data_IF_507815552254
#
_entry.id   IF_507815552254
#
_cell.length_a   1.000
_cell.length_b   1.000
_cell.length_c   1.000
_cell.angle_alpha   90.00
_cell.angle_beta   90.00
_cell.angle_gamma   90.00
#
_symmetry.space_group_name_H-M   'P 1'
#
loop_
_entity.id
_entity.type
_entity.pdbx_description
1 polymer ?
#
# COMPACT_ATOMS: atom_id res chain seq x y z
N UNK A 1 -17.60 -10.83 3.89
CA UNK A 1 -17.09 -12.20 5.28
C UNK A 1 -17.97 -12.37 6.24
N UNK A 2 -18.82 -13.19 6.43
CA UNK A 2 -19.75 -13.13 7.81
C UNK A 2 -18.87 -13.20 8.80
N UNK A 3 -18.05 -13.45 9.02
CA UNK A 3 -17.32 -13.47 10.59
C UNK A 3 -17.09 -12.03 11.39
N UNK A 4 -16.90 -10.95 11.15
CA UNK A 4 -16.90 -9.49 11.52
C UNK A 4 -18.42 -9.35 12.03
N UNK A 5 -19.14 -9.59 11.37
CA UNK A 5 -20.49 -9.33 11.50
C UNK A 5 -21.68 -9.88 12.28
N UNK A 6 -20.91 -11.38 12.00
CA UNK A 6 -21.64 -12.43 13.22
C UNK A 6 -20.58 -12.58 14.69
N UNK A 7 -20.23 -11.20 14.87
CA UNK A 7 -19.13 -11.09 16.32
C UNK A 7 -20.00 -9.71 16.93
N UNK A 8 -19.88 -8.61 16.23
CA UNK A 8 -20.46 -7.57 16.50
C UNK A 8 -22.19 -7.64 16.49
N UNK A 9 -23.05 -8.71 16.21
CA UNK A 9 -24.47 -8.94 16.59
C UNK A 9 -24.29 -10.22 18.25
N UNK A 10 -23.04 -10.63 18.54
CA UNK A 10 -23.59 -11.09 19.47
C UNK A 10 -22.92 -10.11 20.12
N UNK A 11 -22.99 -8.84 20.20
CA UNK A 11 -21.82 -8.15 21.74
C UNK A 11 -20.59 -7.92 21.54
N UNK A 12 -19.75 -8.60 21.04
CA UNK A 12 -18.52 -8.17 20.89
C UNK A 12 -18.17 -7.26 20.28
N UNK A 13 -17.24 -6.35 21.47
CA UNK A 13 -16.32 -5.08 21.19
C UNK A 13 -15.68 -5.34 19.71
N UNK A 14 -15.42 -3.78 18.91
CA UNK A 14 -14.72 -4.05 18.02
C UNK A 14 -13.27 -4.42 18.39
N UNK A 15 -12.73 -3.70 19.59
CA UNK A 15 -11.41 -3.82 19.40
C UNK A 15 -10.72 -5.26 19.77
N UNK A 16 -11.88 -5.88 20.70
CA UNK A 16 -11.99 -7.59 20.87
C UNK A 16 -11.70 -8.15 19.55
N UNK A 17 -12.45 -7.89 18.60
CA UNK A 17 -12.43 -8.47 17.56
C UNK A 17 -11.40 -8.71 16.45
N UNK A 18 -10.72 -6.89 16.86
CA UNK A 18 -9.30 -6.42 15.94
C UNK A 18 -8.11 -6.87 16.41
N UNK A 19 -8.50 -7.23 18.00
CA UNK A 19 -7.45 -7.86 18.73
C UNK A 19 -7.41 -9.31 18.08
N UNK A 20 -8.48 -10.08 18.07
CA UNK A 20 -8.29 -11.45 18.11
C UNK A 20 -8.34 -12.03 16.31
N UNK A 21 -8.18 -10.95 15.51
CA UNK A 21 -7.77 -10.97 14.01
C UNK A 21 -6.35 -10.84 14.00
N UNK A 22 -5.54 -9.99 14.56
CA UNK A 22 -3.60 -9.63 14.82
C UNK A 22 -4.51 -8.49 13.52
N UNK A 23 -5.53 -7.53 13.55
CA UNK A 23 -5.85 -6.55 13.00
C UNK A 23 -6.21 -5.21 13.48
N UNK A 24 -5.52 -4.00 12.77
CA UNK A 24 -5.96 -2.47 13.41
C UNK A 24 -7.60 -2.52 13.92
N UNK A 25 -8.09 -2.02 14.77
CA UNK A 25 -9.14 -1.24 14.70
C UNK A 25 -10.56 -0.93 13.79
N UNK A 26 -9.63 -0.30 13.24
CA UNK A 26 -9.81 0.63 11.54
C UNK A 26 -10.14 -0.40 10.77
N UNK A 27 -9.37 -1.68 10.76
CA UNK A 27 -9.83 -2.76 9.53
C UNK A 27 -11.50 -2.99 10.25
N UNK A 28 -11.55 -3.52 10.95
CA UNK A 28 -12.85 -3.92 12.00
C UNK A 28 -14.01 -3.01 11.38
N UNK A 29 -13.56 -1.22 11.71
CA UNK A 29 -14.14 0.01 11.38
C UNK A 29 -14.80 -0.01 9.64
N UNK A 30 -13.76 -0.26 8.95
CA UNK A 30 -13.93 -0.34 7.64
C UNK A 30 -14.82 -1.01 7.02
N UNK A 31 -14.58 -2.38 7.65
CA UNK A 31 -15.34 -3.73 7.28
C UNK A 31 -16.78 -3.70 7.83
N UNK A 32 -17.12 -3.34 9.27
CA UNK A 32 -19.03 -2.78 9.46
C UNK A 32 -19.48 -1.59 9.01
N UNK A 33 -18.74 -0.49 8.16
CA UNK A 33 -19.28 0.75 7.69
C UNK A 33 -19.76 -0.28 6.02
N UNK A 34 -19.34 -1.36 5.77
CA UNK A 34 -19.73 -2.23 4.58
C UNK A 34 -21.41 -2.55 4.65
N UNK A 35 -21.71 -2.94 5.70
CA UNK A 35 -23.35 -3.28 5.80
C UNK A 35 -24.00 -2.05 6.12
N UNK A 36 -23.75 -0.97 6.55
CA UNK A 36 -24.16 0.13 6.16
C UNK A 36 -24.32 1.10 5.17
N UNK A 37 -23.62 0.31 3.97
CA UNK A 37 -23.48 1.06 2.72
C UNK A 37 -24.69 1.05 2.26
N UNK A 38 -24.65 2.30 1.01
CA UNK A 38 -26.09 2.50 -0.11
C UNK A 38 -25.78 1.56 -1.27
N UNK A 39 -26.74 0.99 -1.86
CA UNK A 39 -26.66 0.00 -2.48
C UNK A 39 -25.70 0.24 -3.89
N UNK A 40 -25.86 1.82 -4.05
CA UNK A 40 -24.60 2.00 -5.32
C UNK A 40 -23.45 1.84 -5.30
N UNK A 41 -23.37 2.07 -4.10
CA UNK A 41 -21.44 1.52 -3.81
C UNK A 41 -21.54 0.23 -3.60
N UNK A 42 -22.43 -1.12 -2.79
CA UNK A 42 -22.21 -1.77 -3.18
C UNK A 42 -22.20 -2.97 -4.53
N UNK A 43 -23.07 -2.33 -5.45
CA UNK A 43 -22.63 -2.36 -6.79
C UNK A 43 -21.51 -2.49 -7.73
N UNK A 44 -20.86 -1.16 -6.72
CA UNK A 44 -19.62 -1.08 -7.81
C UNK A 44 -18.38 -2.19 -6.94
N UNK A 45 -18.89 -2.94 -5.91
CA UNK A 45 -18.01 -3.87 -5.43
C UNK A 45 -18.69 -5.15 -5.96
N UNK A 46 -19.71 -5.63 -6.12
CA UNK A 46 -20.12 -6.77 -6.68
C UNK A 46 -19.84 -6.74 -8.23
N UNK A 47 -19.77 -5.71 -9.09
CA UNK A 47 -19.08 -5.37 -10.72
C UNK A 47 -17.86 -5.54 -10.65
N UNK A 48 -17.36 -5.45 -9.46
CA UNK A 48 -15.47 -5.75 -9.91
C UNK A 48 -15.27 -4.36 -9.54
N UNK A 49 -16.05 -3.04 -9.67
CA UNK A 49 -15.13 -1.61 -10.32
C UNK A 49 -14.35 -1.04 -9.33
N UNK A 50 -14.92 -1.32 -8.00
CA UNK A 50 -14.27 -0.66 -6.66
C UNK A 50 -13.87 -2.28 -5.67
N UNK A 51 -12.55 -2.68 -5.73
CA UNK A 51 -12.05 -3.85 -4.83
C UNK A 51 -11.80 -3.25 -3.41
N UNK A 52 -11.04 -2.12 -3.44
CA UNK A 52 -10.45 -1.73 -2.16
C UNK A 52 -11.37 -1.31 -1.27
N UNK A 53 -11.48 -2.06 0.16
CA UNK A 53 -12.47 -1.65 1.26
C UNK A 53 -12.24 -0.38 1.80
N UNK A 54 -10.81 0.21 1.66
CA UNK A 54 -10.77 1.70 2.18
C UNK A 54 -11.29 2.60 1.47
N UNK A 55 -11.32 1.88 0.00
CA UNK A 55 -12.13 2.98 -1.25
C UNK A 55 -13.48 3.21 -1.01
N UNK A 56 -13.98 2.18 -0.74
CA UNK A 56 -15.59 1.82 -0.55
C UNK A 56 -15.75 2.61 0.97
N UNK A 57 -14.96 2.54 1.80
CA UNK A 57 -15.27 3.33 2.89
C UNK A 57 -15.15 4.97 2.67
N UNK A 58 -14.37 5.54 1.96
CA UNK A 58 -14.32 6.64 1.25
C UNK A 58 -15.33 7.24 0.90
N UNK A 59 -16.23 6.49 -0.29
CA UNK A 59 -17.39 6.35 -0.56
C UNK A 59 -18.18 7.21 0.14
N UNK A 60 -18.79 5.78 0.54
CA UNK A 60 -19.62 5.93 2.09
C UNK A 60 -19.49 7.21 2.68
N UNK A 61 -18.24 7.39 3.15
CA UNK A 61 -18.05 8.79 4.09
C UNK A 61 -18.60 10.12 3.25
N UNK A 62 -18.42 9.89 2.19
CA UNK A 62 -18.71 11.30 1.14
C UNK A 62 -20.01 11.18 0.86
N UNK A 63 -20.75 9.79 0.56
CA UNK A 63 -22.37 9.42 0.65
C UNK A 63 -22.84 10.18 1.49
N UNK A 64 -22.95 10.02 2.46
CA UNK A 64 -23.11 10.74 3.56
C UNK A 64 -23.24 12.26 3.79
N UNK A 65 -22.51 12.80 3.18
CA UNK A 65 -22.71 14.50 2.72
C UNK A 65 -22.90 15.18 1.48
N UNK A 66 -22.97 14.10 0.12
CA UNK A 66 -22.83 14.41 -1.04
C UNK A 66 -23.40 12.99 -1.62
N UNK A 67 -24.52 12.51 -1.08
CA UNK A 67 -25.35 11.36 -2.28
C UNK A 67 -25.36 11.75 -3.03
N UNK A 68 -25.88 12.85 -4.18
CA UNK A 68 -26.38 12.64 -5.37
C UNK A 68 -25.34 12.51 -6.22
N UNK A 69 -24.07 13.20 -5.68
CA UNK A 69 -22.61 13.61 -6.46
C UNK A 69 -21.93 11.93 -6.78
N UNK A 70 -22.16 11.51 -5.18
CA UNK A 70 -21.57 10.19 -5.38
C UNK A 70 -22.29 8.92 -6.43
N UNK A 71 -23.86 9.28 -6.26
CA UNK A 71 -24.44 8.16 -7.00
C UNK A 71 -24.60 8.47 -8.27
N UNK A 72 -24.34 9.35 -9.16
CA UNK A 72 -23.79 10.38 -10.22
C UNK A 72 -22.32 9.15 -10.81
N UNK A 73 -21.28 9.56 -9.70
CA UNK A 73 -20.28 9.02 -10.07
C UNK A 73 -19.78 7.37 -10.28
N UNK A 74 -20.87 6.83 -9.28
CA UNK A 74 -21.10 5.64 -9.12
C UNK A 74 -21.59 4.99 -10.66
N UNK A 75 -22.38 5.66 -11.28
CA UNK A 75 -23.83 5.48 -12.25
C UNK A 75 -22.37 6.18 -13.75
N UNK A 76 -21.52 6.73 -13.90
CA UNK A 76 -20.82 7.16 -14.85
C UNK A 76 -19.35 6.41 -14.45
N UNK A 77 -18.84 6.21 -13.65
CA UNK A 77 -17.91 4.82 -13.51
C UNK A 77 -18.16 3.65 -14.93
N UNK A 78 -17.41 3.46 -15.77
CA UNK A 78 -17.47 2.70 -16.64
C UNK A 78 -16.26 1.59 -16.44
N UNK A 79 -15.39 2.20 -15.91
CA UNK A 79 -14.04 1.37 -16.02
C UNK A 79 -13.63 1.10 -13.76
N UNK A 80 -12.59 0.37 -14.24
CA UNK A 80 -11.62 -0.13 -12.81
C UNK A 80 -11.42 1.55 -12.20
N UNK A 81 -11.75 1.60 -10.59
CA UNK A 81 -11.28 3.24 -10.08
C UNK A 81 -10.19 2.58 -9.01
N UNK A 82 -9.57 3.05 -9.12
CA UNK A 82 -7.83 2.85 -8.02
C UNK A 82 -8.38 3.44 -6.91
N UNK A 83 -7.65 3.48 -5.57
CA UNK A 83 -8.19 4.38 -4.27
C UNK A 83 -7.94 5.85 -4.28
N UNK A 84 -6.57 5.80 -5.75
CA UNK A 84 -6.04 7.55 -5.85
C UNK A 84 -7.34 8.48 -6.33
N UNK A 85 -8.01 7.21 -7.29
CA UNK A 85 -9.07 8.05 -8.20
C UNK A 85 -10.42 8.25 -6.92
N UNK A 86 -10.82 7.24 -6.60
CA UNK A 86 -11.79 7.27 -5.57
C UNK A 86 -11.61 8.83 -4.08
N UNK A 87 -10.25 8.12 -4.19
CA UNK A 87 -9.73 9.72 -2.79
C UNK A 87 -9.89 11.33 -3.76
N UNK A 88 -9.42 11.36 -4.93
CA UNK A 88 -9.31 12.45 -5.87
C UNK A 88 -10.74 13.16 -5.47
N UNK A 89 -11.77 12.20 -6.05
CA UNK A 89 -12.91 12.69 -6.28
C UNK A 89 -13.81 13.05 -4.71
N UNK A 90 -13.39 12.12 -3.93
CA UNK A 90 -13.40 12.50 -2.06
C UNK A 90 -13.25 13.79 -1.72
N UNK A 91 -11.51 14.17 -2.46
CA UNK A 91 -11.65 15.21 -1.94
C UNK A 91 -12.04 16.76 -2.93
N UNK A 92 -12.48 16.37 -4.20
CA UNK A 92 -13.09 17.35 -4.77
C UNK A 92 -14.38 18.00 -4.42
N UNK A 93 -15.03 16.96 -3.73
CA UNK A 93 -16.35 17.38 -2.49
C UNK A 93 -16.31 17.95 -1.68
N UNK A 94 -15.15 17.76 -0.88
CA UNK A 94 -14.73 18.52 0.42
C UNK A 94 -14.74 20.40 -0.10
N UNK A 95 -13.89 20.50 -1.07
CA UNK A 95 -13.76 21.64 -1.34
C UNK A 95 -14.71 22.08 -2.01
N UNK A 96 -15.36 23.70 -1.66
CA UNK A 96 -16.15 24.17 -2.48
C UNK A 96 -16.19 24.83 -3.90
N UNK A 97 -16.92 24.02 -4.36
CA UNK A 97 -17.05 23.91 -5.76
C UNK A 97 -16.44 25.47 -6.23
N UNK A 98 -15.04 25.77 -7.21
CA UNK A 98 -14.52 26.18 -8.04
C UNK A 98 -13.80 25.70 -9.67
N UNK A 99 -14.50 25.26 -10.22
CA UNK A 99 -14.28 25.19 -11.84
C UNK A 99 -14.42 23.66 -12.20
N UNK A 100 -15.06 24.09 -13.24
CA UNK A 100 -15.48 22.73 -14.37
C UNK A 100 -14.45 23.24 -15.32
N UNK A 101 -14.34 22.18 -16.40
CA UNK A 101 -13.76 21.99 -17.68
C UNK A 101 -12.57 21.78 -18.08
N UNK A 102 -12.23 20.58 -18.54
CA UNK A 102 -11.94 19.50 -19.29
C UNK A 102 -10.79 19.83 -20.29
N UNK A 103 -9.90 19.05 -20.52
CA UNK A 103 -8.98 18.36 -22.26
C UNK A 103 -7.57 19.28 -21.75
N UNK A 104 -6.75 18.32 -22.31
CA UNK A 104 -5.89 18.50 -23.19
C UNK A 104 -4.86 19.88 -23.74
N UNK A 105 -3.91 20.59 -23.68
CA UNK A 105 -3.15 21.48 -24.61
C UNK A 105 -2.05 22.22 -23.78
N UNK A 106 -1.09 22.05 -23.67
CA UNK A 106 0.66 22.76 -23.83
C UNK A 106 -0.04 24.15 -23.88
N UNK A 107 0.74 25.04 -23.13
CA UNK A 107 2.06 26.15 -22.85
C UNK A 107 2.53 26.62 -21.54
N UNK A 108 3.49 27.38 -21.69
CA UNK A 108 4.91 27.57 -20.77
C UNK A 108 4.58 29.33 -20.27
N UNK A 109 5.30 29.30 -19.27
CA UNK A 109 5.80 30.25 -18.44
C UNK A 109 4.74 31.19 -18.22
N UNK A 110 4.77 32.14 -16.72
CA UNK A 110 5.17 33.19 -16.57
C UNK A 110 4.54 33.54 -14.50
N UNK A 111 5.50 33.54 -13.18
CA UNK A 111 6.12 34.37 -12.30
C UNK A 111 4.50 35.17 -12.06
N UNK A 112 4.35 35.45 -10.57
CA UNK A 112 4.77 36.16 -9.68
C UNK A 112 3.92 35.79 -8.35
N UNK A 113 4.86 35.36 -7.65
CA UNK A 113 4.07 35.63 -6.00
C UNK A 113 4.46 36.68 -5.35
N UNK A 114 3.86 38.07 -4.43
CA UNK A 114 4.36 38.18 -3.16
C UNK A 114 3.61 37.06 -1.95
N UNK A 115 4.37 36.52 -0.94
CA UNK A 115 4.69 37.56 0.32
C UNK A 115 3.51 38.41 0.98
N UNK A 116 3.20 37.94 1.79
CA UNK A 116 3.74 37.84 3.13
C UNK A 116 2.82 37.52 4.22
N UNK A 117 3.19 37.47 5.57
CA UNK A 117 3.98 36.70 6.36
C UNK A 117 3.75 36.62 7.78
N UNK A 118 4.22 35.01 8.38
CA UNK A 118 4.90 35.44 10.07
C UNK A 118 5.34 34.19 9.93
N UNK A 119 6.92 34.52 10.31
CA UNK A 119 8.03 35.01 11.12
C UNK A 119 7.90 34.35 12.19
N UNK A 120 8.88 33.16 12.62
CA UNK A 120 10.37 33.53 13.08
C UNK A 120 10.32 33.38 14.64
N UNK A 121 11.24 32.42 14.80
CA UNK A 121 12.58 32.11 15.77
C UNK A 121 13.08 31.05 15.44
N UNK A 122 14.45 31.56 14.83
CA UNK A 122 15.17 31.92 15.07
C UNK A 122 16.48 31.16 16.29
N UNK A 123 17.13 30.56 15.37
CA UNK A 123 18.67 31.38 15.09
C UNK A 123 19.56 30.13 15.98
N UNK A 124 20.94 29.74 15.54
CA UNK A 124 21.83 30.18 14.51
C UNK A 124 23.15 30.30 15.03
N UNK A 125 24.15 30.13 13.78
CA UNK A 125 25.69 30.17 14.02
C UNK A 125 26.16 28.84 14.51
N UNK A 126 26.89 28.35 13.92
CA UNK A 126 28.04 28.67 12.62
C UNK A 126 29.69 28.51 13.03
N UNK A 127 30.63 28.20 13.09
CA UNK A 127 30.81 27.80 11.26
C UNK A 127 32.21 26.87 11.42
N UNK A 128 32.67 26.91 9.88
CA UNK A 128 34.09 26.95 10.01
C UNK A 128 34.88 25.85 10.41
N UNK A 129 35.22 24.29 8.85
CA UNK A 129 36.07 24.22 8.32
C UNK A 129 38.17 24.49 9.05
N UNK A 130 38.18 23.37 8.56
CA UNK A 130 39.80 23.61 8.04
C UNK A 130 40.41 22.17 7.83
N UNK A 131 41.19 22.16 6.76
CA UNK A 131 41.92 20.72 5.99
C UNK A 131 43.29 20.50 6.88
N UNK A 132 43.61 19.05 6.29
CA UNK A 132 44.95 18.70 6.40
C UNK A 132 45.52 17.52 7.18
N UNK A 133 46.03 16.31 7.19
CA UNK A 133 46.92 15.77 7.25
C UNK A 133 47.38 14.50 8.34
N UNK A 134 47.39 13.55 7.66
CA UNK A 134 48.55 12.24 7.94
C UNK A 134 48.27 11.60 8.98
N UNK A 135 48.13 10.14 8.43
CA UNK A 135 49.13 9.15 9.24
C UNK A 135 49.89 9.05 10.15
N UNK A 136 48.46 7.96 11.25
CA UNK A 136 49.56 7.14 12.18
C UNK A 136 50.60 7.94 13.58
N UNK A 137 49.69 7.85 14.36
CA UNK A 137 50.16 7.29 15.89
C UNK A 137 49.27 6.04 16.86
N UNK A 138 49.36 5.14 17.24
CA UNK A 138 48.36 4.29 18.04
C UNK A 138 47.99 4.89 19.63
N UNK A 139 47.00 5.82 19.95
CA UNK A 139 46.90 6.48 21.29
C UNK A 139 46.62 5.69 22.34
N UNK A 140 47.55 5.55 23.11
CA UNK A 140 47.48 4.68 24.01
C UNK A 140 47.31 5.52 25.49
N UNK A 141 46.12 5.35 26.11
CA UNK A 141 45.72 6.35 27.19
C UNK A 141 45.26 5.29 28.13
N UNK A 142 45.95 5.30 29.32
CA UNK A 142 45.32 4.75 30.76
C UNK A 142 45.55 2.49 30.60
N UNK A 143 46.22 2.25 30.37
CA UNK A 143 46.36 1.04 30.92
C UNK A 143 45.44 -0.43 30.83
N UNK A 144 43.98 -0.09 29.78
CA UNK A 144 43.34 -1.29 29.36
C UNK A 144 43.34 -1.53 27.82
N UNK A 145 43.38 -2.36 27.35
CA UNK A 145 44.27 -2.74 25.64
C UNK A 145 42.21 -2.68 25.14
N UNK A 146 42.54 -1.95 24.19
CA UNK A 146 41.24 -2.34 22.64
C UNK A 146 41.39 -3.35 22.55
N UNK A 147 40.25 -4.16 23.59
CA UNK A 147 40.17 -5.28 23.47
C UNK A 147 39.18 -5.10 21.95
N UNK A 148 39.57 -5.79 20.71
CA UNK A 148 38.70 -6.01 20.01
C UNK A 148 37.35 -6.28 19.70
N UNK A 149 36.25 -5.74 19.37
CA UNK A 149 35.41 -5.67 19.71
C UNK A 149 35.13 -6.93 18.88
N UNK A 150 34.22 -8.00 19.73
CA UNK A 150 33.98 -9.60 19.91
C UNK A 150 33.29 -9.92 18.11
N UNK A 151 33.77 -10.95 17.03
CA UNK A 151 33.77 -10.89 16.31
C UNK A 151 31.93 -12.02 16.85
N UNK A 152 31.91 -12.45 18.21
CA UNK A 152 31.02 -13.40 18.62
C UNK A 152 29.51 -12.67 18.80
N UNK A 153 29.66 -11.13 18.64
CA UNK A 153 28.40 -10.67 18.98
C UNK A 153 28.04 -10.48 17.45
N UNK A 154 28.29 -9.84 16.23
CA UNK A 154 27.74 -10.10 15.04
C UNK A 154 27.69 -11.76 14.50
N UNK A 155 28.13 -12.30 15.12
CA UNK A 155 27.50 -14.13 14.94
C UNK A 155 26.74 -14.33 15.62
N UNK A 156 26.46 -14.00 17.16
CA UNK A 156 24.98 -14.66 17.52
C UNK A 156 24.13 -13.87 17.01
N UNK A 157 24.02 -12.48 16.46
CA UNK A 157 23.20 -11.58 15.81
C UNK A 157 22.78 -12.04 14.58
N UNK A 158 23.78 -12.56 13.37
CA UNK A 158 23.48 -13.45 12.29
C UNK A 158 22.29 -14.85 12.61
N UNK A 159 23.42 -15.69 13.89
CA UNK A 159 22.57 -16.96 14.18
C UNK A 159 21.01 -16.39 14.36
N UNK A 160 20.82 -15.66 15.21
CA UNK A 160 19.60 -15.51 15.65
C UNK A 160 18.34 -14.84 14.66
N UNK A 161 19.21 -14.35 13.79
CA UNK A 161 18.01 -13.51 12.48
C UNK A 161 18.06 -14.99 11.29
N UNK A 162 18.90 -16.18 11.07
CA UNK A 162 18.82 -17.45 10.77
C UNK A 162 17.84 -17.88 10.93
N UNK A 163 17.43 -18.53 12.61
CA UNK A 163 17.44 -19.30 13.50
C UNK A 163 15.46 -18.33 13.70
N UNK A 164 15.66 -17.15 13.90
CA UNK A 164 14.19 -16.53 13.34
C UNK A 164 13.83 -16.75 12.03
N UNK A 165 14.53 -17.25 11.19
CA UNK A 165 13.83 -17.08 9.87
C UNK A 165 13.71 -18.61 9.52
N UNK A 166 14.23 -19.62 9.80
CA UNK A 166 14.19 -21.11 9.81
C UNK A 166 12.67 -21.49 10.51
N UNK A 167 12.11 -20.78 11.66
CA UNK A 167 10.99 -20.98 12.55
C UNK A 167 9.87 -19.94 11.94
N UNK A 168 10.10 -19.56 11.06
CA UNK A 168 8.87 -18.78 10.36
C UNK A 168 7.80 -19.31 9.26
N UNK A 169 6.78 -19.62 9.53
CA UNK A 169 6.06 -20.16 8.64
C UNK A 169 5.37 -19.36 7.70
N UNK A 170 6.13 -18.19 7.53
CA UNK A 170 6.21 -17.24 6.62
C UNK A 170 6.72 -17.21 4.89
N UNK A 171 6.21 -17.59 4.12
CA UNK A 171 6.87 -17.63 2.78
C UNK A 171 7.36 -16.25 2.29
N UNK A 172 8.53 -15.98 2.66
CA UNK A 172 9.06 -14.25 1.94
C UNK A 172 9.34 -13.84 0.54
N UNK A 173 9.01 -15.03 -0.49
CA UNK A 173 9.24 -14.45 -1.92
C UNK A 173 8.46 -15.72 -2.44
N UNK A 174 7.07 -15.25 -2.31
CA UNK A 174 6.13 -16.52 -2.94
C UNK A 174 6.04 -16.20 -4.41
N UNK A 175 6.28 -17.22 -5.25
CA UNK A 175 5.78 -17.69 -6.15
C UNK A 175 4.58 -17.98 -6.58
N UNK A 176 4.07 -17.72 -7.13
CA UNK A 176 2.50 -18.66 -7.60
C UNK A 176 2.78 -19.06 -8.72
N UNK A 177 2.49 -20.45 -9.31
CA UNK A 177 3.37 -21.39 -9.85
C UNK A 177 1.72 -21.62 -10.77
N UNK A 178 1.10 -21.41 -12.33
CA UNK A 178 0.15 -21.28 -12.53
C UNK A 178 0.23 -22.28 -13.70
N UNK A 179 -1.12 -22.72 -14.65
CA UNK A 179 -0.83 -23.23 -15.62
C UNK A 179 -2.16 -23.05 -16.51
N UNK A 180 -1.55 -22.38 -17.81
CA UNK A 180 -2.47 -21.47 -19.07
C UNK A 180 -2.60 -22.33 -20.17
N UNK A 181 -3.13 -22.40 -20.77
CA UNK A 181 -3.13 -23.64 -22.21
C UNK A 181 -2.47 -24.65 -21.83
N UNK A 182 -2.50 -25.42 -21.29
CA UNK A 182 -1.56 -26.84 -20.82
C UNK A 182 0.04 -26.65 -20.70
N UNK A 183 0.57 -25.24 -20.26
CA UNK A 183 1.75 -24.48 -20.46
C UNK A 183 1.65 -24.31 -18.97
N UNK A 184 2.95 -24.80 -18.51
CA UNK A 184 3.06 -24.45 -16.97
C UNK A 184 3.84 -22.27 -16.61
N UNK A 185 3.37 -21.91 -16.13
CA UNK A 185 3.54 -20.44 -16.34
C UNK A 185 4.06 -19.91 -14.64
N UNK A 186 4.32 -18.50 -14.42
CA UNK A 186 4.69 -18.20 -13.08
C UNK A 186 3.73 -17.00 -13.45
N UNK A 187 2.61 -16.27 -12.32
CA UNK A 187 2.31 -15.31 -12.36
C UNK A 187 3.11 -14.07 -11.66
N UNK A 188 3.45 -12.82 -12.32
CA UNK A 188 3.72 -11.79 -12.53
C UNK A 188 3.16 -10.95 -11.39
N UNK A 189 3.28 -11.21 -9.78
CA UNK A 189 2.78 -9.67 -9.20
C UNK A 189 3.02 -8.85 -9.17
N UNK A 190 4.59 -8.22 -9.34
CA UNK A 190 5.29 -6.91 -9.89
C UNK A 190 4.60 -6.37 -10.69
N UNK A 191 4.04 -6.99 -11.73
CA UNK A 191 3.75 -6.39 -12.78
C UNK A 191 1.91 -6.00 -12.94
N UNK A 192 1.47 -4.63 -13.27
CA UNK A 192 0.14 -4.27 -13.10
C UNK A 192 -0.71 -4.76 -14.69
N UNK A 193 -1.59 -5.17 -14.27
CA UNK A 193 -2.87 -6.41 -15.65
C UNK A 193 -4.07 -5.56 -15.07
N UNK A 194 -4.78 -5.10 -16.29
CA UNK A 194 -6.51 -4.76 -16.08
C UNK A 194 -7.14 -5.68 -14.71
N UNK A 195 -8.63 -5.26 -14.47
CA UNK A 195 -9.06 -6.57 -13.89
C UNK A 195 -9.25 -7.47 -14.60
N UNK A 196 -9.05 -8.79 -13.92
CA UNK A 196 -9.52 -10.14 -14.33
C UNK A 196 -8.33 -10.62 -15.45
N UNK A 197 -7.19 -10.07 -15.63
CA UNK A 197 -6.08 -10.42 -16.55
C UNK A 197 -4.65 -10.14 -15.54
N UNK A 198 -3.79 -10.71 -15.88
CA UNK A 198 -2.74 -11.25 -15.45
C UNK A 198 -1.43 -11.06 -15.88
N UNK A 199 -0.19 -10.77 -15.59
CA UNK A 199 0.78 -11.56 -16.32
C UNK A 199 1.55 -12.42 -16.21
N UNK A 200 1.97 -13.30 -17.10
CA UNK A 200 2.35 -14.50 -16.47
C UNK A 200 3.72 -14.67 -17.39
N UNK A 201 4.60 -15.27 -16.62
CA UNK A 201 5.98 -15.60 -17.67
C UNK A 201 5.89 -17.05 -17.45
N UNK A 202 5.97 -17.80 -19.17
CA UNK A 202 6.19 -19.12 -19.02
C UNK A 202 7.36 -19.88 -18.88
N UNK A 203 7.38 -21.16 -18.31
CA UNK A 203 8.37 -21.94 -17.70
C UNK A 203 9.56 -22.08 -19.08
N UNK A 204 8.81 -22.62 -20.47
CA UNK A 204 9.22 -23.37 -20.88
C UNK A 204 10.24 -22.18 -22.37
N UNK A 205 9.42 -20.83 -22.39
CA UNK A 205 9.93 -19.86 -23.53
C UNK A 205 10.72 -18.73 -22.76
N UNK A 206 9.98 -18.64 -21.69
CA UNK A 206 10.31 -17.62 -20.96
C UNK A 206 9.57 -16.05 -21.31
N UNK A 207 8.37 -16.21 -22.59
CA UNK A 207 7.85 -15.45 -22.77
C UNK A 207 6.50 -14.70 -21.60
N UNK A 208 6.23 -13.54 -21.85
CA UNK A 208 5.84 -12.91 -21.27
C UNK A 208 4.16 -12.67 -21.57
N UNK A 209 3.38 -12.88 -21.68
CA UNK A 209 2.02 -12.48 -22.31
C UNK A 209 0.87 -11.88 -21.05
N UNK A 210 0.00 -11.13 -21.50
CA UNK A 210 -1.18 -10.72 -19.90
C UNK A 210 -2.11 -11.81 -20.97
N UNK A 211 -2.66 -12.18 -19.64
CA UNK A 211 -3.70 -13.14 -20.34
C UNK A 211 -5.07 -12.84 -19.06
N UNK A 212 -6.25 -13.50 -19.77
CA UNK A 212 -7.30 -13.85 -18.46
C UNK A 212 -7.14 -14.44 -17.35
N UNK A 213 -7.23 -14.38 -16.32
CA UNK A 213 -7.12 -14.94 -15.47
C UNK A 213 -8.27 -16.13 -14.77
N UNK A 214 -9.32 -15.85 -15.43
CA UNK A 214 -10.39 -16.86 -15.57
C UNK A 214 -10.07 -18.55 -16.03
N UNK A 215 -9.19 -18.50 -16.83
CA UNK A 215 -8.84 -19.25 -17.51
C UNK A 215 -7.21 -19.82 -17.31
N UNK A 216 -7.06 -19.68 -16.06
CA UNK A 216 -5.50 -19.90 -15.46
C UNK A 216 -6.07 -21.13 -14.10
N UNK A 217 -4.97 -22.38 -14.03
CA UNK A 217 -4.95 -23.06 -13.07
C UNK A 217 -4.02 -22.73 -12.17
N UNK A 218 -4.72 -22.49 -11.03
CA UNK A 218 -3.25 -22.23 -9.76
C UNK A 218 -2.51 -23.51 -9.42
N UNK A 219 -1.74 -23.74 -9.56
CA UNK A 219 -0.81 -25.19 -9.21
C UNK A 219 -0.21 -25.25 -7.86
N UNK A 220 0.36 -24.24 -7.36
CA UNK A 220 1.27 -24.06 -5.98
C UNK A 220 1.84 -22.98 -5.95
N UNK A 221 1.88 -22.62 -4.54
CA UNK A 221 2.59 -20.98 -3.97
C UNK A 221 4.08 -21.59 -3.59
N UNK A 222 5.07 -21.44 -4.13
CA UNK A 222 6.40 -21.85 -3.33
C UNK A 222 6.98 -20.17 -2.87
N UNK A 223 8.07 -20.77 -2.37
CA UNK A 223 9.22 -19.55 -2.42
C UNK A 223 10.31 -19.81 -3.33
N UNK A 224 10.50 -18.35 -3.44
CA UNK A 224 11.50 -18.05 -4.56
C UNK A 224 12.78 -17.64 -3.58
#
# INVERSE_FOLDING_TARGET
MPFIQRRIEKGDKKSAIAARLGKPASFVSDHIIFFDMADCIRDMYDSGRVVSMQAMALLHRAYKKHAEEVEAFCSEAQDELTTADVRAFCDSLKEPESKAVNTSGDNEEGQELPSDANAWIGGGADSDELEKGEEQQPLVIDGEPISGGSSSDLEDEASKIIAADEASDKIKKAIVQIKYDERPARLLTNRRASYGFGWIKYDDDGSEDEIDLKDVSVVAIVEG
#
